data_IF_375351839206
#
_entry.id   IF_375351839206
#
_cell.length_a   1.000
_cell.length_b   1.000
_cell.length_c   1.000
_cell.angle_alpha   90.00
_cell.angle_beta   90.00
_cell.angle_gamma   90.00
#
_symmetry.space_group_name_H-M   'P 1'
#
loop_
_entity.id
_entity.type
_entity.pdbx_description
1 polymer ?
#
# COMPACT_ATOMS: atom_id res chain seq x y z
N UNK A 1 -61.54 -49.13 0.13
CA UNK A 1 -60.42 -48.41 -0.73
C UNK A 1 -59.58 -47.35 -0.16
N UNK A 2 -58.51 -47.65 1.03
CA UNK A 2 -57.66 -46.80 1.92
C UNK A 2 -56.04 -47.13 1.52
N UNK A 3 -55.90 -47.80 1.22
CA UNK A 3 -54.74 -48.53 0.85
C UNK A 3 -54.09 -47.82 -0.18
N UNK A 4 -54.52 -47.27 -1.58
CA UNK A 4 -54.02 -47.17 -2.67
C UNK A 4 -53.44 -45.69 -2.50
N UNK A 5 -54.47 -44.50 -1.76
CA UNK A 5 -54.84 -43.46 -1.27
C UNK A 5 -53.49 -43.30 -0.58
N UNK A 6 -53.08 -43.92 0.76
CA UNK A 6 -51.35 -44.26 1.04
C UNK A 6 -50.23 -44.31 0.55
N UNK A 7 -50.34 -44.98 -0.35
CA UNK A 7 -49.06 -45.36 -1.10
C UNK A 7 -48.68 -44.33 -2.22
N UNK A 8 -49.94 -43.46 -2.89
CA UNK A 8 -49.73 -42.54 -3.73
C UNK A 8 -49.20 -41.42 -3.15
N UNK A 9 -49.24 -41.47 -2.00
CA UNK A 9 -48.94 -39.98 -0.73
C UNK A 9 -47.45 -40.37 -0.49
N UNK A 10 -47.17 -41.63 -0.46
CA UNK A 10 -45.96 -42.18 -0.09
C UNK A 10 -44.90 -41.90 -1.24
N UNK A 11 -45.29 -42.02 -2.58
CA UNK A 11 -44.66 -42.10 -3.55
C UNK A 11 -44.60 -40.76 -4.26
N UNK A 12 -45.87 -39.78 -4.39
CA UNK A 12 -45.60 -38.83 -4.35
C UNK A 12 -44.68 -37.57 -3.50
N UNK A 13 -44.53 -38.12 -2.29
CA UNK A 13 -43.50 -37.39 -1.06
C UNK A 13 -42.06 -37.80 -1.85
N UNK A 14 -41.85 -39.13 -1.72
CA UNK A 14 -40.40 -39.90 -2.59
C UNK A 14 -40.18 -38.90 -3.82
N UNK A 15 -40.83 -38.78 -4.53
CA UNK A 15 -40.92 -37.86 -6.10
C UNK A 15 -40.39 -36.53 -5.66
N UNK A 16 -41.46 -35.99 -4.77
CA UNK A 16 -40.87 -34.40 -4.33
C UNK A 16 -39.60 -34.42 -3.62
N UNK A 17 -38.93 -35.15 -3.01
CA UNK A 17 -37.61 -35.54 -1.99
C UNK A 17 -36.53 -35.65 -3.21
N UNK A 18 -36.88 -36.52 -3.96
CA UNK A 18 -35.99 -36.79 -4.89
C UNK A 18 -35.61 -35.46 -5.89
N UNK A 19 -36.72 -34.73 -6.02
CA UNK A 19 -36.80 -33.71 -6.97
C UNK A 19 -36.24 -32.29 -6.29
N UNK A 20 -36.48 -32.37 -4.93
CA UNK A 20 -35.91 -31.55 -4.31
C UNK A 20 -34.07 -31.89 -3.81
N UNK A 21 -33.80 -33.09 -3.90
CA UNK A 21 -32.13 -33.47 -4.12
C UNK A 21 -31.61 -33.25 -5.08
N UNK A 22 -32.56 -33.41 -6.41
CA UNK A 22 -31.52 -33.82 -7.40
C UNK A 22 -31.60 -32.43 -8.29
N UNK A 23 -32.90 -31.25 -7.38
CA UNK A 23 -32.96 -30.01 -8.08
C UNK A 23 -32.18 -28.85 -7.31
N UNK A 24 -31.98 -29.06 -6.12
CA UNK A 24 -31.45 -28.15 -4.99
C UNK A 24 -29.50 -28.22 -5.37
N UNK A 25 -29.39 -29.70 -6.09
CA UNK A 25 -27.83 -29.78 -6.60
C UNK A 25 -27.86 -28.92 -7.76
N UNK A 26 -28.57 -29.29 -8.82
CA UNK A 26 -28.28 -27.66 -9.65
C UNK A 26 -28.89 -26.19 -9.67
N UNK A 27 -29.23 -25.83 -8.41
CA UNK A 27 -29.54 -24.51 -8.21
C UNK A 27 -28.45 -24.05 -7.32
N UNK A 28 -27.92 -24.93 -6.57
CA UNK A 28 -26.21 -24.85 -6.11
C UNK A 28 -25.50 -24.44 -7.06
N UNK A 29 -25.38 -25.25 -8.30
CA UNK A 29 -24.47 -24.97 -9.29
C UNK A 29 -24.32 -24.01 -10.31
N UNK A 30 -25.03 -23.19 -10.13
CA UNK A 30 -25.11 -21.94 -10.68
C UNK A 30 -24.02 -21.02 -9.75
N UNK A 31 -22.79 -21.25 -10.45
CA UNK A 31 -21.82 -20.08 -9.81
C UNK A 31 -22.58 -19.07 -9.58
N UNK A 32 -22.47 -18.62 -7.60
CA UNK A 32 -23.12 -17.65 -7.53
C UNK A 32 -21.60 -16.56 -8.28
N UNK A 33 -22.07 -16.18 -9.61
CA UNK A 33 -21.02 -14.69 -9.62
C UNK A 33 -21.85 -13.82 -8.82
N UNK A 34 -20.84 -13.50 -7.78
CA UNK A 34 -21.20 -12.54 -6.92
C UNK A 34 -20.99 -11.38 -7.64
N UNK A 35 -22.01 -10.15 -7.57
CA UNK A 35 -21.96 -8.77 -8.22
C UNK A 35 -20.93 -8.39 -8.24
N UNK A 36 -19.97 -8.47 -8.11
CA UNK A 36 -18.54 -7.87 -7.96
C UNK A 36 -17.88 -7.34 -9.83
N UNK A 37 -18.35 -8.22 -10.35
CA UNK A 37 -17.92 -8.24 -11.74
C UNK A 37 -18.44 -6.69 -12.31
N UNK A 38 -19.22 -5.96 -11.81
CA UNK A 38 -19.71 -4.61 -12.98
C UNK A 38 -19.75 -3.55 -11.33
N UNK A 39 -18.75 -3.02 -9.93
CA UNK A 39 -18.33 -2.33 -9.53
C UNK A 39 -17.66 -1.75 -10.08
N UNK A 40 -17.99 -0.16 -10.36
CA UNK A 40 -16.92 0.44 -11.39
C UNK A 40 -15.32 0.29 -9.88
N UNK A 41 -14.62 0.24 -10.53
CA UNK A 41 -13.16 0.25 -9.78
C UNK A 41 -13.30 1.33 -9.77
N UNK A 42 -12.91 1.61 -8.01
CA UNK A 42 -12.60 2.96 -7.45
C UNK A 42 -11.78 4.30 -8.11
N UNK A 43 -11.06 3.48 -8.87
CA UNK A 43 -10.31 4.52 -9.72
C UNK A 43 -11.04 4.31 -11.31
N UNK A 44 -11.89 5.16 -11.62
CA UNK A 44 -12.79 5.35 -12.80
C UNK A 44 -11.83 5.82 -14.15
N UNK A 45 -11.38 5.13 -14.89
CA UNK A 45 -10.23 5.27 -15.33
C UNK A 45 -10.81 6.22 -16.43
N UNK A 46 -11.95 6.75 -16.81
CA UNK A 46 -12.69 7.84 -17.99
C UNK A 46 -12.42 9.16 -18.13
N UNK A 47 -10.99 9.76 -17.19
CA UNK A 47 -10.76 10.72 -17.65
C UNK A 47 -10.09 11.23 -18.43
N UNK A 48 -10.53 11.54 -19.69
CA UNK A 48 -9.33 12.65 -20.55
C UNK A 48 -8.40 13.72 -20.24
N UNK A 49 -8.85 14.20 -18.68
CA UNK A 49 -7.99 15.27 -18.02
C UNK A 49 -6.77 15.23 -17.38
N UNK A 50 -6.15 13.34 -17.14
CA UNK A 50 -4.78 13.40 -16.69
C UNK A 50 -3.73 13.48 -18.07
N UNK A 51 -4.38 13.47 -18.96
CA UNK A 51 -2.90 13.58 -19.81
C UNK A 51 -2.09 15.32 -19.41
N UNK A 52 -2.82 16.27 -18.98
CA UNK A 52 -2.54 17.42 -18.87
C UNK A 52 -1.36 17.42 -17.40
N UNK A 53 -1.39 16.56 -16.36
CA UNK A 53 -0.89 16.44 -15.13
C UNK A 53 0.60 15.85 -15.49
N UNK A 54 0.79 14.76 -16.62
CA UNK A 54 2.01 13.98 -16.92
C UNK A 54 3.43 14.74 -17.31
N UNK A 55 3.28 16.14 -17.39
CA UNK A 55 3.91 16.97 -17.09
C UNK A 55 5.24 16.72 -16.33
N UNK A 56 6.38 15.97 -16.24
CA UNK A 56 7.36 16.07 -15.64
C UNK A 56 7.75 17.95 -14.56
N UNK A 57 8.20 17.82 -13.79
CA UNK A 57 8.16 18.98 -12.68
C UNK A 57 9.52 19.71 -13.31
N UNK A 58 9.13 21.29 -13.47
CA UNK A 58 9.62 22.46 -14.12
C UNK A 58 11.60 21.70 -13.38
N UNK A 59 11.79 21.58 -12.51
CA UNK A 59 13.13 21.40 -12.34
C UNK A 59 13.85 20.31 -13.18
N UNK A 60 13.06 19.36 -13.36
CA UNK A 60 13.73 18.17 -14.13
C UNK A 60 14.29 18.92 -15.59
N UNK A 61 13.11 19.12 -16.06
CA UNK A 61 13.51 19.66 -17.27
C UNK A 61 14.73 20.75 -17.48
N UNK A 62 15.45 21.28 -16.36
CA UNK A 62 15.83 22.35 -16.36
C UNK A 62 17.63 22.18 -15.82
N UNK A 63 17.94 21.25 -15.21
CA UNK A 63 18.83 20.00 -14.81
C UNK A 63 19.32 18.94 -15.46
N UNK A 64 19.01 18.59 -16.70
CA UNK A 64 19.78 17.67 -17.79
C UNK A 64 20.24 16.30 -17.19
N UNK A 65 19.60 16.08 -15.85
CA UNK A 65 20.53 15.44 -14.99
C UNK A 65 20.39 14.02 -15.36
N UNK A 66 21.08 12.96 -16.13
CA UNK A 66 21.33 11.62 -15.45
C UNK A 66 20.49 11.04 -16.53
N UNK A 67 19.90 11.47 -17.65
CA UNK A 67 19.90 9.87 -18.37
C UNK A 67 19.72 8.90 -19.07
N UNK A 68 21.32 8.94 -19.12
CA UNK A 68 22.27 7.49 -19.43
C UNK A 68 22.11 6.76 -18.34
N UNK A 69 21.68 6.60 -17.25
CA UNK A 69 21.56 5.19 -16.68
C UNK A 69 19.99 4.71 -16.61
N UNK A 70 19.00 5.22 -16.90
CA UNK A 70 17.64 5.31 -16.36
C UNK A 70 17.42 5.44 -17.92
N UNK A 71 17.87 4.88 -19.45
CA UNK A 71 17.40 4.62 -20.51
C UNK A 71 17.05 3.24 -21.11
N UNK A 72 17.98 2.23 -20.55
CA UNK A 72 17.42 0.54 -20.49
C UNK A 72 17.03 0.09 -19.69
N UNK A 73 17.00 0.99 -17.86
CA UNK A 73 16.39 0.06 -17.35
C UNK A 73 14.82 0.88 -17.08
N UNK A 74 14.42 2.05 -17.60
CA UNK A 74 13.39 2.27 -17.39
C UNK A 74 12.19 1.47 -18.73
N UNK A 75 12.79 1.13 -19.56
CA UNK A 75 12.00 0.85 -20.91
C UNK A 75 11.79 -0.83 -20.54
N UNK A 76 12.49 -1.23 -19.40
CA UNK A 76 12.10 -2.59 -18.89
C UNK A 76 10.90 -2.87 -17.59
N UNK A 77 11.43 -1.60 -16.43
CA UNK A 77 9.76 -1.78 -15.79
C UNK A 77 8.72 -1.21 -15.97
N UNK A 78 8.36 -0.41 -17.11
CA UNK A 78 7.18 0.10 -17.92
C UNK A 78 6.40 -1.48 -18.93
N UNK A 79 7.21 -2.54 -18.80
CA UNK A 79 6.85 -3.94 -19.44
C UNK A 79 6.51 -4.81 -18.10
N UNK A 80 6.58 -4.53 -16.81
CA UNK A 80 6.32 -5.57 -16.03
C UNK A 80 4.99 -5.53 -15.59
N UNK A 81 4.13 -6.28 -16.05
CA UNK A 81 2.19 -6.92 -15.53
C UNK A 81 2.79 -8.02 -14.68
N UNK A 82 1.78 -8.50 -14.09
CA UNK A 82 1.41 -9.86 -13.44
C UNK A 82 1.36 -11.11 -14.98
N UNK A 83 1.25 -10.85 -15.87
CA UNK A 83 1.65 -11.99 -16.68
C UNK A 83 3.18 -12.08 -17.35
N UNK A 84 3.81 -11.36 -16.97
CA UNK A 84 5.31 -10.76 -17.48
C UNK A 84 6.42 -11.18 -16.46
N UNK A 85 6.21 -10.48 -14.97
CA UNK A 85 7.26 -10.27 -14.45
C UNK A 85 6.63 -11.09 -12.96
N UNK A 86 5.43 -11.98 -12.57
CA UNK A 86 5.09 -12.66 -11.86
C UNK A 86 4.87 -14.58 -12.55
N UNK A 87 5.47 -15.13 -11.75
CA UNK A 87 5.45 -16.58 -11.69
C UNK A 87 4.30 -17.15 -10.90
N UNK A 88 2.93 -17.26 -11.37
CA UNK A 88 1.87 -17.36 -11.16
C UNK A 88 2.09 -19.19 -11.33
N UNK A 89 2.90 -20.07 -11.39
CA UNK A 89 3.06 -21.42 -11.25
C UNK A 89 3.32 -22.05 -9.84
N UNK A 90 4.15 -20.78 -8.59
CA UNK A 90 4.40 -21.12 -7.52
C UNK A 90 3.08 -21.00 -6.68
N UNK A 91 2.04 -20.21 -7.01
CA UNK A 91 1.23 -19.47 -6.65
C UNK A 91 -0.20 -20.45 -6.82
N UNK A 92 -0.16 -21.79 -7.69
CA UNK A 92 -0.98 -22.68 -7.60
C UNK A 92 -1.44 -23.73 -6.03
N UNK A 93 -0.96 -23.63 -5.54
CA UNK A 93 -1.41 -24.32 -4.41
C UNK A 93 -1.98 -23.40 -3.00
N UNK A 94 -1.80 -23.71 -1.85
CA UNK A 94 -2.13 -22.25 -0.91
C UNK A 94 -1.32 -21.59 -1.36
N UNK A 95 -1.70 -20.51 -0.66
CA UNK A 95 -0.66 -18.94 -0.99
C UNK A 95 -0.20 -18.76 0.22
N UNK A 96 1.20 -18.51 0.59
CA UNK A 96 2.47 -19.19 1.38
C UNK A 96 3.22 -17.86 0.84
N UNK A 97 3.81 -17.18 1.96
CA UNK A 97 4.64 -15.90 2.01
C UNK A 97 5.94 -16.33 2.73
N UNK A 98 7.17 -16.66 2.04
CA UNK A 98 8.31 -16.85 2.80
C UNK A 98 8.91 -15.41 3.00
N UNK A 99 9.40 -15.62 4.58
CA UNK A 99 10.48 -14.65 4.97
C UNK A 99 11.88 -14.53 4.92
N UNK A 100 12.63 -13.54 3.99
CA UNK A 100 13.89 -14.21 4.22
C UNK A 100 14.64 -14.15 5.75
N UNK A 101 15.91 -14.79 6.12
CA UNK A 101 16.14 -15.05 7.40
C UNK A 101 17.28 -13.74 7.26
N UNK A 102 17.18 -13.38 8.93
CA UNK A 102 17.81 -11.93 9.02
C UNK A 102 19.20 -12.01 9.14
N UNK A 103 19.63 -12.80 9.25
CA UNK A 103 21.29 -13.54 9.45
C UNK A 103 21.81 -14.10 8.16
N UNK A 104 22.47 -13.37 7.48
CA UNK A 104 23.58 -14.02 6.05
C UNK A 104 23.79 -15.19 6.32
N UNK A 105 24.01 -16.14 5.63
CA UNK A 105 24.27 -17.78 5.54
C UNK A 105 26.10 -17.84 5.78
N UNK A 106 26.42 -17.16 5.81
CA UNK A 106 27.97 -16.66 5.70
C UNK A 106 28.76 -16.78 6.75
N UNK A 107 29.80 -17.55 7.19
CA UNK A 107 30.64 -18.17 8.34
C UNK A 107 31.18 -16.15 9.33
N UNK A 108 30.98 -15.41 8.24
CA UNK A 108 30.85 -13.63 9.01
C UNK A 108 29.55 -13.21 9.10
N UNK A 109 28.55 -14.18 9.94
CA UNK A 109 27.04 -13.41 9.89
C UNK A 109 26.99 -12.34 10.43
N UNK A 110 26.65 -11.15 9.47
CA UNK A 110 26.29 -9.78 10.07
C UNK A 110 24.98 -9.90 10.17
N UNK A 111 24.56 -9.63 11.47
CA UNK A 111 22.91 -10.07 11.82
C UNK A 111 22.31 -8.65 11.10
N UNK A 112 21.60 -8.60 10.49
CA UNK A 112 20.44 -7.78 10.26
C UNK A 112 19.43 -7.35 10.64
N UNK A 113 19.98 -6.03 11.59
CA UNK A 113 18.71 -5.65 12.57
C UNK A 113 17.35 -4.80 11.81
N UNK A 114 16.61 -5.55 11.62
CA UNK A 114 15.83 -4.05 10.60
C UNK A 114 15.24 -3.23 11.82
N UNK A 115 14.67 -1.93 11.52
CA UNK A 115 14.18 -0.91 12.29
C UNK A 115 12.41 -1.41 12.90
N UNK A 116 12.68 -0.69 14.02
CA UNK A 116 11.34 -1.48 14.63
C UNK A 116 10.16 -1.47 13.81
N UNK A 117 10.01 -0.49 12.85
CA UNK A 117 8.68 -0.47 11.57
C UNK A 117 8.62 -1.61 10.50
N UNK A 118 10.02 -1.78 10.35
CA UNK A 118 9.96 -2.98 9.08
C UNK A 118 9.91 -4.22 10.31
N UNK A 119 10.08 -4.35 11.18
CA UNK A 119 10.08 -5.78 12.54
C UNK A 119 8.54 -5.84 12.32
N UNK A 120 8.04 -4.41 12.69
CA UNK A 120 6.73 -5.15 12.82
C UNK A 120 5.66 -5.72 11.11
N UNK A 121 6.40 -4.81 10.36
CA UNK A 121 5.81 -5.32 8.76
C UNK A 121 6.15 -7.20 8.66
N UNK A 122 7.19 -7.53 9.14
CA UNK A 122 7.91 -9.50 9.39
C UNK A 122 6.93 -9.47 10.42
N UNK A 123 6.59 -9.18 11.67
CA UNK A 123 5.63 -10.14 12.59
C UNK A 123 4.64 -10.15 12.22
N UNK A 124 3.75 -9.31 11.57
CA UNK A 124 2.25 -9.17 10.84
C UNK A 124 2.88 -10.62 9.90
N UNK A 125 3.34 -10.76 9.14
CA UNK A 125 3.63 -11.63 8.09
C UNK A 125 3.88 -12.96 8.52
N UNK A 126 4.78 -13.33 9.22
CA UNK A 126 5.31 -14.32 10.14
C UNK A 126 4.03 -14.70 10.88
N UNK A 127 3.28 -14.02 11.64
CA UNK A 127 1.98 -14.13 12.72
C UNK A 127 0.95 -15.16 11.93
N UNK A 128 0.64 -14.93 10.34
CA UNK A 128 -0.19 -14.88 9.40
C UNK A 128 -0.45 -16.49 8.95
N UNK A 129 -1.28 -16.87 8.75
CA UNK A 129 -1.67 -18.20 8.11
C UNK A 129 -0.70 -18.48 6.78
N UNK A 130 -0.54 -16.91 6.15
CA UNK A 130 0.20 -17.23 4.67
C UNK A 130 1.75 -17.37 4.95
N UNK A 131 2.16 -17.33 6.39
CA UNK A 131 3.17 -17.83 6.28
C UNK A 131 4.21 -19.14 6.35
N UNK A 132 5.47 -19.62 5.75
CA UNK A 132 5.92 -20.44 5.48
C UNK A 132 7.38 -20.17 5.88
N UNK A 133 7.93 -21.07 6.44
CA UNK A 133 9.43 -21.26 6.98
C UNK A 133 10.57 -22.05 5.70
N UNK A 134 9.03 -23.07 4.79
CA UNK A 134 10.27 -23.41 3.28
C UNK A 134 9.61 -22.59 2.25
N UNK A 135 10.85 -22.65 2.02
CA UNK A 135 10.72 -21.49 0.56
C UNK A 135 10.07 -22.14 -0.68
N UNK A 136 10.24 -23.60 -0.79
CA UNK A 136 9.12 -24.19 -1.39
C UNK A 136 8.02 -24.13 -2.14
N UNK A 137 7.46 -24.06 -0.83
CA UNK A 137 6.10 -23.89 -0.95
C UNK A 137 5.51 -22.43 -1.07
N UNK A 138 6.36 -21.48 -1.17
CA UNK A 138 6.08 -19.65 -1.04
C UNK A 138 5.66 -19.21 -2.37
N UNK A 139 4.59 -19.06 -1.84
CA UNK A 139 4.12 -18.29 -3.84
C UNK A 139 5.02 -16.49 -3.67
N UNK A 140 5.14 -16.22 -2.54
CA UNK A 140 5.69 -14.58 -2.15
C UNK A 140 6.84 -14.56 -1.64
N UNK A 141 7.80 -13.70 -1.40
CA UNK A 141 8.98 -13.60 -1.15
C UNK A 141 9.33 -12.67 -0.76
N UNK A 142 9.32 -12.46 0.85
CA UNK A 142 9.47 -10.58 1.43
C UNK A 142 11.13 -10.81 1.82
N UNK A 143 11.95 -10.06 1.85
CA UNK A 143 13.01 -9.45 2.07
C UNK A 143 13.39 -9.72 3.71
N UNK A 144 14.25 -9.64 4.08
CA UNK A 144 14.96 -9.57 5.42
C UNK A 144 15.13 -8.09 5.55
N UNK A 145 16.03 -7.41 4.43
CA UNK A 145 16.39 -6.41 4.08
C UNK A 145 15.74 -5.22 4.49
N UNK A 146 15.83 -4.39 5.24
CA UNK A 146 15.09 -3.06 5.80
C UNK A 146 15.20 -2.08 4.74
N UNK A 147 14.35 -2.35 3.33
CA UNK A 147 13.39 -0.86 2.17
C UNK A 147 12.42 0.07 2.58
N UNK A 148 11.99 0.02 3.87
CA UNK A 148 10.80 0.56 4.23
C UNK A 148 11.54 2.42 4.39
N UNK A 149 12.47 2.53 4.50
CA UNK A 149 13.27 3.83 4.53
C UNK A 149 14.00 3.80 3.81
N UNK A 150 14.12 4.89 2.28
CA UNK A 150 15.10 4.74 1.52
C UNK A 150 15.30 6.51 1.49
N UNK A 151 15.58 6.93 2.55
CA UNK A 151 15.80 8.41 2.97
C UNK A 151 17.20 8.31 3.37
N UNK A 152 18.23 8.93 2.18
CA UNK A 152 19.30 8.45 2.59
C UNK A 152 19.98 9.18 4.18
N UNK A 153 19.16 10.35 4.69
CA UNK A 153 19.09 11.36 5.59
C UNK A 153 18.96 10.08 6.77
N UNK A 154 18.17 9.18 6.71
CA UNK A 154 17.49 8.47 8.02
C UNK A 154 18.54 7.90 8.69
N UNK A 155 18.36 7.73 9.92
CA UNK A 155 18.97 6.00 10.64
C UNK A 155 18.47 5.01 10.01
N UNK A 156 17.53 4.80 9.77
CA UNK A 156 17.32 3.44 9.34
C UNK A 156 17.56 2.71 7.74
N UNK A 157 18.31 3.74 7.19
CA UNK A 157 18.49 3.67 5.99
C UNK A 157 19.70 2.96 5.80
N UNK A 158 19.20 1.34 5.01
CA UNK A 158 20.18 1.08 4.68
C UNK A 158 20.87 0.78 3.42
N UNK A 159 22.03 0.76 3.56
CA UNK A 159 22.87 1.10 2.58
C UNK A 159 23.96 -0.43 1.50
N UNK A 160 24.10 -0.15 0.99
CA UNK A 160 24.73 -1.55 0.01
C UNK A 160 23.46 -2.23 -0.07
N UNK A 161 22.30 -1.75 -0.22
CA UNK A 161 20.73 -3.29 -0.61
C UNK A 161 21.73 -4.00 -2.12
N UNK A 162 21.88 -3.59 -3.11
CA UNK A 162 22.17 -4.26 -4.68
C UNK A 162 23.52 -5.29 -3.70
N UNK A 163 24.32 -5.12 -3.01
CA UNK A 163 25.29 -6.65 -3.22
C UNK A 163 24.63 -7.29 -1.74
N UNK A 164 24.10 -6.76 -1.15
CA UNK A 164 22.93 -7.68 -0.49
C UNK A 164 22.28 -8.46 -1.26
N UNK A 165 21.75 -7.83 -2.35
CA UNK A 165 20.78 -8.76 -2.98
C UNK A 165 20.89 -9.63 -3.82
N UNK A 166 22.34 -9.63 -3.82
CA UNK A 166 23.24 -10.53 -5.15
C UNK A 166 23.34 -11.68 -4.23
N UNK A 167 23.73 -11.53 -2.89
CA UNK A 167 24.09 -12.61 -2.25
C UNK A 167 22.80 -13.66 -1.78
N UNK A 168 21.18 -13.25 -2.42
CA UNK A 168 20.10 -14.05 -2.07
C UNK A 168 20.00 -14.86 -2.86
N UNK A 169 20.43 -16.28 -3.02
CA UNK A 169 20.16 -17.28 -4.00
C UNK A 169 18.72 -17.57 -4.59
N UNK A 170 17.74 -16.65 -3.87
CA UNK A 170 16.20 -16.94 -4.39
C UNK A 170 15.81 -15.72 -4.64
N UNK A 171 16.62 -14.58 -5.10
CA UNK A 171 16.66 -13.42 -5.44
C UNK A 171 15.52 -13.54 -6.88
N UNK A 172 16.14 -14.04 -7.87
CA UNK A 172 15.33 -14.21 -8.96
C UNK A 172 14.86 -13.10 -9.75
N UNK A 173 15.94 -11.96 -9.64
CA UNK A 173 15.49 -11.00 -10.70
C UNK A 173 14.49 -10.26 -9.71
N UNK A 174 14.05 -10.62 -8.77
CA UNK A 174 12.69 -9.65 -8.16
C UNK A 174 11.45 -10.46 -8.56
N UNK A 175 11.48 -11.45 -9.06
CA UNK A 175 10.14 -12.28 -9.44
C UNK A 175 9.46 -12.79 -8.50
N UNK A 176 7.88 -12.60 -7.83
CA UNK A 176 7.43 -12.94 -7.00
C UNK A 176 8.11 -12.18 -5.76
N UNK A 177 9.12 -11.61 -6.00
CA UNK A 177 9.10 -10.52 -4.98
C UNK A 177 8.57 -9.38 -4.17
N UNK A 178 7.84 -9.85 -3.19
CA UNK A 178 7.65 -7.97 -2.48
C UNK A 178 8.20 -6.76 -1.84
N UNK A 179 8.50 -6.36 -2.34
CA UNK A 179 9.45 -4.80 -1.70
C UNK A 179 8.47 -3.55 -1.06
N UNK A 180 8.93 -3.39 0.50
CA UNK A 180 7.98 -2.31 0.99
C UNK A 180 8.47 -1.12 1.12
N UNK A 181 8.06 -0.05 0.83
CA UNK A 181 9.03 1.34 0.61
C UNK A 181 7.93 2.51 1.05
N UNK A 182 7.57 3.25 2.35
CA UNK A 182 6.97 4.06 2.80
C UNK A 182 8.02 5.32 2.71
N UNK A 183 9.08 5.81 2.71
CA UNK A 183 9.95 6.46 2.86
C UNK A 183 10.89 7.08 1.56
N UNK A 184 10.58 7.75 0.84
CA UNK A 184 11.05 7.98 -0.73
C UNK A 184 12.10 8.99 -0.66
N UNK A 185 12.34 9.93 0.88
CA UNK A 185 13.47 11.57 0.95
C UNK A 185 12.70 12.07 1.52
N UNK A 186 13.25 12.64 2.08
CA UNK A 186 12.73 14.10 2.65
C UNK A 186 13.54 15.59 1.99
N UNK A 187 12.72 16.49 2.13
CA UNK A 187 12.73 17.99 1.83
C UNK A 187 14.27 18.21 1.85
N UNK A 188 15.25 18.49 0.98
CA UNK A 188 14.72 18.88 -0.62
C UNK A 188 14.83 17.90 -1.47
N UNK A 189 15.58 16.86 -0.56
CA UNK A 189 16.08 15.65 -1.72
C UNK A 189 15.13 14.56 -1.95
N UNK A 190 13.66 14.85 -1.96
CA UNK A 190 12.77 13.37 -2.26
C UNK A 190 13.57 12.51 -3.55
N UNK A 191 13.36 11.24 -3.20
CA UNK A 191 13.74 10.17 -4.33
C UNK A 191 12.70 9.29 -4.75
N UNK A 192 11.63 10.66 -5.62
CA UNK A 192 10.40 9.71 -5.46
C UNK A 192 10.07 8.90 -6.96
N UNK A 193 11.12 9.05 -7.50
CA UNK A 193 11.40 8.24 -8.91
C UNK A 193 12.16 6.95 -8.54
N UNK A 194 13.19 6.84 -7.59
CA UNK A 194 14.22 5.27 -7.17
C UNK A 194 14.07 5.22 -5.98
N UNK A 195 14.26 3.96 -5.61
CA UNK A 195 14.82 2.72 -4.46
C UNK A 195 16.11 3.37 -3.85
N UNK A 196 17.02 3.80 -4.54
CA UNK A 196 18.37 3.52 -4.44
C UNK A 196 19.26 2.55 -4.97
N UNK A 197 18.28 1.24 -5.94
CA UNK A 197 18.79 0.01 -6.03
C UNK A 197 17.57 -0.21 -7.16
N UNK A 198 18.16 -1.24 -8.20
CA UNK A 198 17.13 -1.94 -8.98
C UNK A 198 16.10 -2.22 -8.59
N UNK A 199 14.94 -2.73 -8.10
CA UNK A 199 14.18 -4.41 -7.89
C UNK A 199 13.95 -4.75 -8.68
N UNK A 200 14.54 -5.05 -10.23
CA UNK A 200 14.01 -6.03 -11.24
C UNK A 200 11.90 -5.92 -10.92
N UNK A 201 11.86 -7.40 -11.15
CA UNK A 201 10.58 -7.83 -11.61
C UNK A 201 9.97 -7.93 -10.60
N UNK A 202 10.43 -7.20 -9.24
CA UNK A 202 9.40 -7.32 -7.52
C UNK A 202 8.26 -6.07 -7.50
N UNK A 203 7.37 -7.14 -7.41
CA UNK A 203 6.26 -6.07 -6.68
C UNK A 203 6.45 -4.95 -5.62
N UNK A 204 6.15 -3.56 -6.04
CA UNK A 204 6.49 -2.78 -4.93
C UNK A 204 4.94 -2.21 -4.25
N UNK A 205 5.34 -2.62 -3.15
CA UNK A 205 4.17 -2.42 -2.14
C UNK A 205 4.83 -0.68 -1.46
N UNK A 206 4.25 0.27 -1.88
CA UNK A 206 4.77 2.11 -1.76
C UNK A 206 3.92 2.64 -0.92
N UNK A 207 4.20 3.82 -0.22
CA UNK A 207 3.46 4.86 0.05
C UNK A 207 3.97 6.10 -0.97
N UNK A 208 3.27 6.93 -1.41
CA UNK A 208 3.11 8.10 -2.16
C UNK A 208 3.84 7.80 -3.66
N UNK A 209 3.20 6.84 -4.37
CA UNK A 209 3.78 5.98 -5.47
C UNK A 209 3.42 7.33 -6.69
N UNK A 210 4.30 7.40 -7.09
CA UNK A 210 3.52 8.65 -8.72
C UNK A 210 3.25 7.63 -9.30
N UNK A 211 2.15 8.56 -10.31
CA UNK A 211 1.23 7.90 -11.40
C UNK A 211 1.93 7.17 -12.60
N UNK A 212 3.07 7.90 -12.87
CA UNK A 212 4.07 8.14 -13.78
C UNK A 212 4.74 6.44 -13.54
N UNK A 213 5.23 5.97 -12.42
CA UNK A 213 5.80 5.18 -11.79
C UNK A 213 5.13 3.74 -11.51
N UNK A 214 4.14 3.77 -10.76
CA UNK A 214 3.19 2.80 -10.82
C UNK A 214 2.78 1.96 -12.06
N UNK A 215 2.89 0.63 -11.80
CA UNK A 215 2.61 0.07 -12.58
C UNK A 215 1.04 -1.27 -12.02
N UNK A 216 0.14 -0.59 -12.90
CA UNK A 216 -1.22 -0.89 -12.10
C UNK A 216 -1.89 -1.91 -12.29
N UNK A 217 -1.93 -2.92 -11.69
CA UNK A 217 -2.30 -4.69 -11.21
C UNK A 217 -1.38 -5.21 -11.10
N UNK A 218 -0.18 -4.46 -10.87
CA UNK A 218 1.13 -5.52 -10.47
C UNK A 218 1.97 -4.56 -9.07
N UNK A 219 1.77 -3.00 -9.07
CA UNK A 219 1.91 -2.76 -7.66
C UNK A 219 0.79 -2.51 -6.97
N UNK A 220 1.11 -2.13 -5.53
CA UNK A 220 0.82 -2.23 -4.60
C UNK A 220 0.42 -0.72 -3.73
N UNK A 221 -0.28 0.32 -3.77
CA UNK A 221 -0.40 1.47 -3.23
C UNK A 221 -0.82 1.18 -1.61
N UNK A 222 0.32 1.36 -0.81
CA UNK A 222 0.03 1.35 0.43
C UNK A 222 -0.54 2.85 0.95
N UNK A 223 -0.85 3.18 2.31
CA UNK A 223 -0.95 4.30 2.88
C UNK A 223 0.10 4.65 3.88
N UNK A 224 0.64 5.96 3.45
CA UNK A 224 2.23 6.12 4.74
C UNK A 224 1.64 6.07 5.77
N UNK A 225 1.69 4.91 6.96
CA UNK A 225 1.62 4.89 8.37
C UNK A 225 2.71 5.63 9.10
N UNK A 226 2.81 6.01 10.20
CA UNK A 226 3.97 6.50 11.47
C UNK A 226 4.64 5.38 12.08
N UNK A 227 5.95 5.78 12.45
CA UNK A 227 6.64 4.78 12.90
C UNK A 227 6.06 4.16 14.25
N UNK A 228 4.85 5.12 15.35
CA UNK A 228 4.32 4.36 16.21
C UNK A 228 3.22 3.76 15.88
N UNK A 229 2.36 3.15 14.52
CA UNK A 229 1.62 2.62 14.31
C UNK A 229 1.24 1.29 14.94
N UNK A 230 0.64 0.99 15.12
CA UNK A 230 0.53 -0.63 16.46
C UNK A 230 0.10 -1.26 14.80
N UNK A 231 1.16 -3.01 15.42
CA UNK A 231 1.20 -3.97 14.09
C UNK A 231 -0.44 -4.56 14.13
N UNK A 232 -1.24 -4.55 14.90
CA UNK A 232 -2.48 -4.55 15.44
C UNK A 232 -3.55 -3.64 15.39
N UNK A 233 -5.08 -3.70 14.45
CA UNK A 233 -5.92 -3.23 15.02
C UNK A 233 -6.12 -2.70 16.55
N UNK A 234 -6.81 -1.88 17.02
CA UNK A 234 -7.29 -1.49 18.42
C UNK A 234 -8.14 -2.64 18.19
N UNK A 235 -9.08 -2.11 19.20
CA UNK A 235 -10.81 -2.41 19.11
C UNK A 235 -11.63 -1.62 17.84
N UNK A 236 -12.30 -2.71 17.39
CA UNK A 236 -13.29 -2.74 15.95
C UNK A 236 -13.62 -0.89 16.00
N UNK A 237 -13.25 -0.40 14.71
CA UNK A 237 -13.96 1.00 14.62
C UNK A 237 -15.53 0.68 14.71
N UNK A 238 -16.26 1.92 14.88
CA UNK A 238 -17.60 1.96 15.26
C UNK A 238 -17.98 1.86 13.93
N UNK A 239 -17.53 1.74 13.13
CA UNK A 239 -18.38 1.08 11.87
C UNK A 239 -18.50 -0.35 11.92
N UNK A 240 -19.78 0.00 11.91
CA UNK A 240 -20.53 -1.77 12.31
C UNK A 240 -21.26 -2.17 10.55
N UNK A 241 -21.70 -1.06 10.10
CA UNK A 241 -22.01 -1.36 8.11
C UNK A 241 -21.49 -0.45 7.44
N UNK A 242 -21.71 -0.77 6.03
CA UNK A 242 -21.66 0.07 4.98
C UNK A 242 -22.15 1.34 4.96
N UNK A 243 -22.44 2.12 5.60
CA UNK A 243 -24.12 2.92 5.67
C UNK A 243 -23.92 3.80 4.56
N UNK A 244 -23.92 3.97 3.04
CA UNK A 244 -24.34 4.54 1.85
C UNK A 244 -25.67 5.23 2.06
N UNK A 245 -25.99 6.59 1.74
CA UNK A 245 -24.93 7.39 1.35
C UNK A 245 -23.93 7.71 2.81
N UNK A 246 -22.86 7.82 2.88
CA UNK A 246 -22.30 8.10 4.44
C UNK A 246 -22.38 9.74 4.78
N UNK A 247 -23.19 9.89 6.01
CA UNK A 247 -23.51 11.04 6.78
C UNK A 247 -22.20 11.18 7.42
N UNK A 248 -21.40 11.93 7.11
CA UNK A 248 -20.16 12.57 7.84
C UNK A 248 -20.19 13.84 7.69
N UNK A 249 -19.65 14.08 9.40
CA UNK A 249 -19.89 15.65 9.54
C UNK A 249 -18.97 16.27 8.69
N UNK A 250 -18.04 16.17 8.36
CA UNK A 250 -16.43 16.63 7.63
C UNK A 250 -16.52 16.26 6.86
N UNK A 251 -17.12 17.24 5.54
CA UNK A 251 -16.24 16.80 4.18
C UNK A 251 -15.25 16.59 4.01
N UNK A 252 -13.97 17.71 4.39
CA UNK A 252 -12.97 17.25 4.19
C UNK A 252 -12.14 17.30 5.43
N UNK A 253 -11.00 16.70 5.82
CA UNK A 253 -9.98 16.70 6.95
C UNK A 253 -9.16 16.76 6.40
N UNK A 254 -8.17 18.18 6.98
CA UNK A 254 -6.68 17.40 6.88
C UNK A 254 -5.58 18.12 7.90
N UNK A 255 -4.55 17.68 8.46
CA UNK A 255 -3.69 17.94 9.51
C UNK A 255 -2.28 17.97 9.03
N UNK A 256 -1.47 18.77 9.24
CA UNK A 256 -0.62 18.56 8.09
C UNK A 256 0.45 19.97 8.45
N UNK A 257 1.94 19.83 8.03
CA UNK A 257 2.88 20.69 8.21
C UNK A 257 2.89 21.66 7.19
N UNK A 258 2.68 23.19 7.33
CA UNK A 258 2.90 24.39 6.33
C UNK A 258 4.08 24.85 6.22
N UNK A 259 4.89 24.39 5.10
CA UNK A 259 6.27 25.06 4.85
C UNK A 259 6.36 26.50 4.56
N UNK A 260 6.80 27.46 5.75
CA UNK A 260 6.79 28.73 5.75
C UNK A 260 7.45 29.09 4.37
N UNK A 261 8.56 28.50 4.27
CA UNK A 261 9.59 29.00 3.17
C UNK A 261 9.76 27.93 2.39
N UNK A 262 10.94 27.89 1.03
CA UNK A 262 10.50 26.51 -0.13
C UNK A 262 9.64 26.52 -0.98
N UNK A 263 9.77 25.15 -2.04
CA UNK A 263 9.08 24.46 -2.89
C UNK A 263 8.24 24.10 -2.21
N UNK A 264 6.19 24.36 -2.61
CA UNK A 264 5.49 23.66 -1.93
C UNK A 264 4.82 24.85 -0.69
N UNK A 265 5.35 25.24 -0.45
CA UNK A 265 4.77 26.69 0.61
C UNK A 265 3.95 27.47 -0.15
N UNK A 266 3.57 28.19 -1.05
CA UNK A 266 2.86 28.57 -1.83
C UNK A 266 1.18 27.89 -1.41
N UNK A 267 1.31 26.57 -1.91
CA UNK A 267 0.43 25.53 -2.17
C UNK A 267 -0.40 25.38 -0.73
N UNK A 268 0.45 25.06 0.15
CA UNK A 268 0.56 24.59 1.41
C UNK A 268 -0.40 25.86 2.22
N UNK A 269 0.27 27.27 2.06
CA UNK A 269 0.04 28.16 2.54
C UNK A 269 -1.87 28.52 1.95
N UNK A 270 -2.15 28.15 1.16
CA UNK A 270 -3.29 28.70 0.34
C UNK A 270 -4.57 27.33 1.06
N UNK A 271 -4.37 26.71 1.77
CA UNK A 271 -4.71 25.69 2.25
C UNK A 271 -5.90 25.96 3.43
N UNK A 272 -5.30 26.88 3.97
CA UNK A 272 -6.36 27.89 5.23
C UNK A 272 -7.58 28.27 4.61
N UNK A 273 -7.32 28.75 3.44
CA UNK A 273 -8.45 29.58 3.08
C UNK A 273 -9.87 28.59 2.43
N UNK A 274 -9.46 27.39 2.35
CA UNK A 274 -10.85 26.33 2.45
C UNK A 274 -11.15 25.92 3.47
N UNK A 275 -10.70 26.24 4.77
CA UNK A 275 -11.15 25.96 6.32
C UNK A 275 -12.32 26.98 6.91
N UNK A 276 -13.21 25.98 7.32
CA UNK A 276 -14.37 26.43 6.94
C UNK A 276 -14.87 26.33 8.72
N UNK A 277 -14.24 25.53 9.49
CA UNK A 277 -14.73 25.01 11.17
C UNK A 277 -15.63 24.43 11.32
N UNK A 278 -16.65 23.80 10.03
CA UNK A 278 -17.91 23.00 9.96
C UNK A 278 -17.68 21.70 9.48
N UNK A 279 -17.48 22.06 7.75
CA UNK A 279 -17.37 20.41 7.33
C UNK A 279 -16.31 21.04 6.50
N UNK A 280 -15.34 21.75 6.23
CA UNK A 280 -14.03 21.54 5.83
C UNK A 280 -12.75 21.82 6.83
N UNK A 281 -12.39 21.33 7.55
CA UNK A 281 -11.59 21.13 8.46
C UNK A 281 -9.96 20.93 8.25
N UNK A 282 -9.25 22.18 7.75
CA UNK A 282 -7.75 21.98 7.00
C UNK A 282 -6.70 23.06 8.05
N UNK A 283 -5.84 21.88 8.75
CA UNK A 283 -5.19 22.60 9.97
C UNK A 283 -3.51 22.13 9.70
N UNK A 284 -2.72 23.47 10.08
CA UNK A 284 -1.25 23.10 9.61
C UNK A 284 -0.78 23.50 10.38
N UNK A 285 0.59 22.88 10.76
CA UNK A 285 1.53 23.77 11.92
C UNK A 285 2.86 24.26 10.99
N UNK A 286 3.47 25.12 11.30
CA UNK A 286 4.44 25.79 10.85
C UNK A 286 5.85 25.11 11.62
N UNK A 287 5.71 24.39 12.62
CA UNK A 287 6.49 23.44 12.80
C UNK A 287 7.17 22.57 12.80
N UNK A 288 8.62 22.73 11.45
CA UNK A 288 8.75 22.05 10.77
C UNK A 288 10.42 22.42 10.65
N UNK A 289 10.84 21.62 11.05
CA UNK A 289 12.86 21.88 10.53
C UNK A 289 13.59 22.36 11.86
N UNK A 290 14.93 22.52 11.78
CA UNK A 290 15.47 23.97 13.28
C UNK A 290 15.14 25.06 13.18
N UNK A 291 15.20 25.40 12.32
CA UNK A 291 14.78 27.02 12.04
C UNK A 291 13.58 27.63 11.83
N UNK A 292 12.59 26.90 11.79
CA UNK A 292 10.99 27.12 11.93
C UNK A 292 10.86 28.37 12.68
N UNK A 293 11.49 28.58 13.78
CA UNK A 293 11.14 29.82 15.02
C UNK A 293 11.87 31.19 14.38
N UNK A 294 12.67 30.74 13.75
CA UNK A 294 13.44 32.12 12.90
C UNK A 294 12.96 32.43 11.61
N UNK A 295 12.26 31.54 10.97
CA UNK A 295 11.30 31.91 9.34
C UNK A 295 9.90 31.58 9.41
N UNK A 296 9.54 32.24 11.21
CA UNK A 296 7.97 32.15 11.53
C UNK A 296 7.55 33.76 10.99
N UNK A 297 6.52 33.18 10.33
CA UNK A 297 5.46 34.39 9.81
C UNK A 297 4.29 34.75 10.76
N UNK A 298 4.03 35.13 10.37
CA UNK A 298 2.98 36.25 11.17
C UNK A 298 1.41 35.22 11.84
N UNK A 299 0.89 34.25 10.59
CA UNK A 299 -0.05 33.65 11.08
C UNK A 299 0.52 32.25 11.79
N UNK A 300 1.51 31.99 11.77
CA UNK A 300 2.45 30.91 12.50
C UNK A 300 1.70 30.45 13.68
N UNK A 301 1.41 31.35 14.38
CA UNK A 301 0.88 31.13 15.67
C UNK A 301 -0.51 31.06 15.98
N UNK A 302 -1.36 31.62 14.57
CA UNK A 302 -2.93 30.94 14.67
C UNK A 302 -2.97 29.62 14.33
N UNK A 303 -1.58 29.83 13.47
CA UNK A 303 -2.34 27.95 12.75
C UNK A 303 -1.72 26.96 13.42
N UNK A 304 -0.75 27.32 14.51
CA UNK A 304 -0.35 26.11 15.53
C UNK A 304 -1.55 25.80 16.45
N UNK A 305 -2.14 27.08 17.33
CA UNK A 305 -3.18 26.89 18.36
C UNK A 305 -4.21 26.32 17.57
N UNK A 306 -4.78 26.35 16.65
CA UNK A 306 -5.71 25.81 15.39
C UNK A 306 -5.18 24.47 15.18
N UNK A 307 -3.81 23.90 14.86
CA UNK A 307 -3.61 22.61 14.51
C UNK A 307 -3.75 21.86 15.81
N UNK A 308 -3.43 22.69 17.71
CA UNK A 308 -3.47 22.01 18.52
C UNK A 308 -5.04 21.68 19.23
N UNK A 309 -5.46 22.74 18.57
CA UNK A 309 -7.33 22.67 18.95
C UNK A 309 -7.89 21.05 18.59
N UNK A 310 -7.82 21.12 16.85
CA UNK A 310 -8.33 19.81 16.34
C UNK A 310 -7.64 18.60 16.50
N UNK A 311 -8.00 17.81 17.87
CA UNK A 311 -7.84 16.58 17.90
C UNK A 311 -8.43 15.47 17.25
N UNK A 312 -8.46 15.83 15.71
CA UNK A 312 -8.87 14.87 14.26
C UNK A 312 -7.20 13.82 14.93
N UNK A 313 -8.22 12.36 14.95
CA UNK A 313 -7.22 11.11 15.56
C UNK A 313 -6.07 11.52 14.86
N UNK A 314 -5.14 11.41 15.38
CA UNK A 314 -3.81 11.08 15.34
C UNK A 314 -4.53 9.77 16.54
N UNK A 315 -4.62 8.96 16.11
CA UNK A 315 -4.27 7.54 17.04
C UNK A 315 -3.28 7.44 18.04
N UNK A 316 -4.10 8.31 18.86
CA UNK A 316 -3.68 7.91 19.97
C UNK A 316 -4.08 6.62 20.55
N UNK A 317 -3.29 5.55 19.79
CA UNK A 317 -2.94 3.90 20.82
C UNK A 317 -1.53 3.72 20.26
#
# INVERSE_FOLDING_TARGET
MQAKKRYLLVLLSCAFLAYCYFGGYRLKSESARLPYENLPTYVDINEQFYDRDLESSPHLRRTGGTQKWASNTVNSNQKCRMETCFDFSKCRGEFKVYIYPQSEESETATILTPSPSYQKVLNVIQESRYYTSDPSQACLFVLGIDTLDRDTLSSDYVRNVPARLQKLRLWNEGRNHVIFNLYSGTWPDYAEDSLGFDPGMAILAKASMSVTNFRPGFDVSIPLFHKNHPEKGGESGFVTTNNFPVSKKYLLAFKGKRYVHGIGSETRNSLYHLHNEKDIVLVTTCRHGKSWKELKDERCDEDNAEYDRYLLCQTQY
#
